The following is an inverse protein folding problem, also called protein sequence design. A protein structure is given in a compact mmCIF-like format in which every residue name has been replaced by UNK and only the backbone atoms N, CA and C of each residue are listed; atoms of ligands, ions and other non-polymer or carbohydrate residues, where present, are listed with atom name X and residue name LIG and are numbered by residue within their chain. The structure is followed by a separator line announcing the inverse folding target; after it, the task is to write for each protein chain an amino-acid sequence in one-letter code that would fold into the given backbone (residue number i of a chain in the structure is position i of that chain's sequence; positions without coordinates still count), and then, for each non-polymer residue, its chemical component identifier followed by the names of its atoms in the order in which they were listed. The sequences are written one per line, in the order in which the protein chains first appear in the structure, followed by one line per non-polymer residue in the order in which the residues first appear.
data_IF_559295799505
#
_entry.id   IF_559295799505
#
_cell.length_a   1.000
_cell.length_b   1.000
_cell.length_c   1.000
_cell.angle_alpha   90.00
_cell.angle_beta   90.00
_cell.angle_gamma   90.00
#
_symmetry.space_group_name_H-M   'P 1'
#
loop_
_entity.id
_entity.type
_entity.pdbx_description
1 polymer ?
#
# COMPACT_ATOMS: atom_id res chain seq x y z
N UNK A 1 -7.47 15.08 28.53
CA UNK A 1 -7.21 14.64 27.47
C UNK A 1 -6.64 13.04 27.74
N UNK A 2 -7.47 12.21 27.11
CA UNK A 2 -7.01 10.43 27.60
C UNK A 2 -6.88 9.95 26.04
N UNK A 3 -5.00 10.18 26.43
CA UNK A 3 -4.28 9.00 25.52
C UNK A 3 -5.13 7.51 25.41
N UNK A 4 -6.07 7.05 24.29
CA UNK A 4 -6.20 5.80 24.30
C UNK A 4 -4.81 4.85 24.43
N UNK A 5 -4.73 4.00 25.03
CA UNK A 5 -3.97 3.08 25.00
C UNK A 5 -3.63 2.53 23.35
N UNK A 6 -2.84 3.16 22.71
CA UNK A 6 -2.52 2.93 21.44
C UNK A 6 -1.57 1.41 21.75
N UNK A 7 -2.18 1.05 20.99
CA UNK A 7 -1.53 -0.58 19.72
C UNK A 7 -0.27 0.38 19.39
N UNK A 8 0.79 -0.03 19.57
CA UNK A 8 2.19 -0.25 18.98
C UNK A 8 2.24 0.19 17.78
N UNK A 9 2.70 1.18 16.73
CA UNK A 9 2.62 1.84 15.74
C UNK A 9 3.29 0.53 14.71
N UNK A 10 2.85 0.01 13.90
CA UNK A 10 3.07 -1.05 12.73
C UNK A 10 4.05 -0.58 12.03
N UNK A 11 4.10 1.23 11.39
CA UNK A 11 4.99 1.88 10.80
C UNK A 11 5.11 3.06 11.46
N UNK A 12 6.37 3.47 11.41
CA UNK A 12 6.42 4.89 12.08
C UNK A 12 7.56 5.39 11.36
N UNK A 13 7.69 6.64 10.61
CA UNK A 13 8.52 7.51 10.50
C UNK A 13 8.70 9.18 11.34
N UNK A 14 9.56 9.50 11.32
CA UNK A 14 9.87 10.28 11.88
C UNK A 14 10.77 11.16 10.85
N UNK A 15 10.70 12.88 10.76
CA UNK A 15 11.74 13.18 10.25
C UNK A 15 12.31 13.23 8.81
N UNK A 16 11.68 12.61 7.77
CA UNK A 16 12.12 11.77 6.62
C UNK A 16 12.20 13.32 5.88
N UNK A 17 13.24 13.36 4.75
CA UNK A 17 13.61 14.43 4.32
C UNK A 17 14.21 13.60 2.79
N UNK A 18 13.78 14.12 1.59
CA UNK A 18 14.04 13.66 0.42
C UNK A 18 14.02 15.00 -0.64
N UNK A 19 15.87 15.10 -1.55
CA UNK A 19 15.60 15.84 -2.14
C UNK A 19 15.96 15.66 -3.69
N UNK A 20 15.95 16.25 -5.00
CA UNK A 20 16.50 15.74 -6.37
C UNK A 20 16.66 17.35 -6.43
N UNK A 21 18.20 17.57 -6.32
CA UNK A 21 18.70 18.99 -6.88
C UNK A 21 17.53 19.97 -5.70
N UNK A 22 16.92 20.97 -6.56
CA UNK A 22 15.95 21.74 -5.78
C UNK A 22 15.26 21.69 -5.29
N UNK A 23 14.47 20.56 -5.94
CA UNK A 23 12.95 20.30 -5.66
C UNK A 23 13.39 19.46 -4.12
N UNK A 24 12.57 19.71 -3.16
CA UNK A 24 12.07 18.84 -2.16
C UNK A 24 11.39 18.05 -2.17
N UNK A 25 11.01 17.00 -2.45
CA UNK A 25 10.09 15.97 -2.46
C UNK A 25 9.31 15.49 -1.19
N UNK A 26 10.03 14.79 -0.49
CA UNK A 26 9.40 15.29 1.25
C UNK A 26 10.49 16.11 2.34
N UNK A 27 9.68 16.68 2.99
CA UNK A 27 10.25 17.34 3.98
C UNK A 27 9.99 17.29 5.56
N UNK A 28 10.62 16.92 6.41
CA UNK A 28 10.32 16.80 7.97
C UNK A 28 9.17 15.85 7.58
N UNK A 29 8.35 14.60 7.05
CA UNK A 29 7.90 14.09 7.28
C UNK A 29 7.92 12.95 8.60
N UNK A 30 6.61 13.04 9.27
CA UNK A 30 6.72 12.06 10.42
C UNK A 30 4.81 11.73 9.96
N UNK A 31 4.97 10.35 9.95
CA UNK A 31 3.45 9.61 10.09
C UNK A 31 3.93 8.11 11.03
N UNK A 32 2.85 7.98 11.44
CA UNK A 32 2.55 6.66 12.39
C UNK A 32 1.00 5.87 11.48
N UNK A 33 1.43 4.59 11.33
CA UNK A 33 0.04 3.49 10.58
C UNK A 33 0.15 2.78 12.17
N UNK A 34 -1.08 2.58 12.52
CA UNK A 34 -1.66 1.58 13.87
C UNK A 34 -1.91 0.17 12.93
N UNK A 35 -1.41 -1.10 13.42
CA UNK A 35 -1.69 -2.09 13.35
C UNK A 35 -3.01 -2.50 12.98
N UNK A 36 -3.37 -3.04 11.73
CA UNK A 36 -5.09 -2.92 11.17
C UNK A 36 -5.46 -1.71 11.14
N UNK A 37 -5.06 -0.12 10.73
CA UNK A 37 -5.38 0.55 10.72
C UNK A 37 -5.56 0.49 9.37
N UNK A 38 -6.49 1.79 8.69
CA UNK A 38 -6.54 2.05 7.63
C UNK A 38 -5.79 3.71 7.54
N UNK A 39 -5.09 3.57 6.76
CA UNK A 39 -4.63 5.17 7.07
C UNK A 39 -4.03 5.63 5.79
N UNK A 40 -4.97 6.95 5.17
CA UNK A 40 -5.22 7.12 4.03
C UNK A 40 -4.21 8.12 3.97
N UNK A 41 -3.03 8.17 3.07
CA UNK A 41 -1.70 9.18 2.68
C UNK A 41 -2.81 10.32 1.26
N UNK A 42 -3.33 11.36 1.23
CA UNK A 42 -3.79 12.48 0.25
C UNK A 42 -3.13 13.64 0.14
N UNK A 43 -3.14 14.42 -0.76
CA UNK A 43 -2.98 15.76 -1.15
C UNK A 43 -2.50 15.66 -3.43
N UNK A 44 -2.32 16.58 -3.72
CA UNK A 44 -2.04 17.18 -4.80
C UNK A 44 -1.19 16.86 -5.56
N UNK A 45 -1.51 16.45 -7.08
CA UNK A 45 0.00 16.01 -7.62
C UNK A 45 0.82 16.67 -7.50
N UNK A 46 2.40 15.87 -7.33
CA UNK A 46 3.55 16.43 -6.85
C UNK A 46 3.88 16.91 -5.75
N UNK A 47 2.60 16.66 -4.67
CA UNK A 47 2.92 16.52 -3.32
C UNK A 47 4.31 15.87 -2.90
N UNK A 48 4.47 14.59 -3.38
CA UNK A 48 6.03 14.05 -2.74
C UNK A 48 4.86 12.36 -2.25
N UNK A 49 3.79 12.01 -2.77
CA UNK A 49 3.35 10.91 -2.38
C UNK A 49 4.22 9.86 -2.74
N UNK A 50 4.11 9.43 -3.56
CA UNK A 50 4.58 8.58 -4.33
C UNK A 50 6.44 8.30 -4.09
N UNK A 51 6.72 9.51 -3.31
CA UNK A 51 8.54 9.44 -3.11
C UNK A 51 8.26 8.78 -1.67
N UNK A 52 7.51 9.23 -0.59
CA UNK A 52 7.11 8.78 0.46
C UNK A 52 6.90 7.30 0.46
N UNK A 53 5.85 6.28 -0.46
CA UNK A 53 5.52 5.35 -0.28
C UNK A 53 7.14 4.59 -1.38
N UNK A 54 7.87 5.03 -2.06
CA UNK A 54 8.67 4.53 -2.49
C UNK A 54 10.44 4.53 -1.18
N UNK A 55 10.00 5.42 -0.20
CA UNK A 55 11.37 5.40 0.75
C UNK A 55 10.93 4.48 1.86
N UNK A 56 9.64 4.06 2.27
CA UNK A 56 8.95 3.13 3.26
C UNK A 56 9.42 1.76 2.08
N UNK A 57 8.67 1.72 0.84
CA UNK A 57 9.26 0.30 0.29
C UNK A 57 10.61 -0.03 0.45
N UNK A 58 11.46 0.93 0.06
CA UNK A 58 12.87 1.21 0.32
C UNK A 58 13.47 0.94 -1.51
N UNK A 59 12.36 1.69 -2.65
CA UNK A 59 13.35 1.34 -3.74
C UNK A 59 13.75 3.08 -4.02
N UNK A 60 13.59 3.98 -2.99
CA UNK A 60 14.48 5.07 -2.45
C UNK A 60 14.76 5.55 -1.42
N UNK A 61 15.93 5.90 -1.31
CA UNK A 61 16.83 5.87 0.23
C UNK A 61 16.15 7.60 0.40
N UNK A 62 15.51 7.81 1.73
CA UNK A 62 16.03 8.89 1.78
C UNK A 62 16.72 9.93 2.48
N UNK A 63 17.58 11.06 2.37
CA UNK A 63 18.49 11.54 2.59
C UNK A 63 18.76 12.16 4.09
N UNK A 64 17.63 12.27 4.74
CA UNK A 64 17.37 12.03 6.35
C UNK A 64 16.32 11.61 6.76
N UNK A 65 16.28 11.34 8.15
CA UNK A 65 15.16 10.69 8.98
C UNK A 65 15.11 9.26 9.57
N UNK A 66 14.17 8.49 10.04
CA UNK A 66 13.88 7.17 10.57
C UNK A 66 12.69 6.45 9.65
N UNK A 67 13.22 5.15 9.49
CA UNK A 67 11.70 4.62 8.84
C UNK A 67 11.50 3.50 9.72
N UNK A 68 11.12 2.82 11.05
CA UNK A 68 10.18 1.89 11.65
C UNK A 68 8.83 0.70 11.47
N UNK A 69 9.43 -0.34 10.97
CA UNK A 69 8.64 -1.68 10.76
C UNK A 69 8.27 -2.16 12.00
N UNK A 70 7.35 -2.20 12.78
CA UNK A 70 6.88 -2.86 14.55
C UNK A 70 8.18 -2.26 15.56
N UNK A 71 8.41 -1.52 14.94
CA UNK A 71 9.88 -0.81 15.56
C UNK A 71 11.33 -0.92 15.49
N UNK A 72 11.57 -1.76 14.87
CA UNK A 72 12.88 -2.17 13.79
C UNK A 72 13.21 -0.87 13.25
N UNK A 73 13.86 -0.36 13.04
CA UNK A 73 14.60 0.47 11.91
C UNK A 73 14.93 -0.24 10.69
N UNK A 74 14.26 -0.11 9.93
CA UNK A 74 14.57 -0.27 8.39
C UNK A 74 15.12 -0.02 7.57
N UNK A 75 15.42 1.78 7.63
CA UNK A 75 15.73 2.74 6.12
C UNK A 75 17.01 2.10 5.82
N UNK A 76 17.66 1.20 6.21
CA UNK A 76 19.03 0.86 5.29
C UNK A 76 18.60 -0.75 5.34
N UNK A 77 17.64 -1.54 5.15
CA UNK A 77 17.53 -2.26 4.22
C UNK A 77 17.14 -2.11 3.07
N UNK A 78 17.30 -3.50 1.82
CA UNK A 78 16.97 -3.39 0.72
C UNK A 78 15.48 -3.76 0.53
N UNK A 79 15.19 -3.95 -0.62
CA UNK A 79 13.36 -4.06 -0.69
C UNK A 79 12.95 -5.64 -0.33
N UNK A 80 14.58 -6.38 -1.09
CA UNK A 80 13.63 -8.01 -0.49
C UNK A 80 13.78 -8.13 1.10
N UNK A 81 14.81 -7.75 1.49
CA UNK A 81 14.93 -7.59 2.95
C UNK A 81 13.60 -6.67 3.76
N UNK A 82 12.45 -5.28 3.56
CA UNK A 82 11.39 -5.11 3.87
C UNK A 82 10.60 -5.77 3.80
N UNK A 83 10.28 -6.44 2.59
CA UNK A 83 9.36 -7.69 2.13
C UNK A 83 9.64 -8.71 2.77
N UNK A 84 10.64 -9.06 3.28
CA UNK A 84 10.83 -10.32 3.93
C UNK A 84 10.58 -9.72 5.74
N UNK A 85 10.36 -8.83 6.15
CA UNK A 85 9.94 -8.20 7.05
C UNK A 85 8.74 -7.75 7.41
N UNK A 86 7.89 -7.59 6.22
CA UNK A 86 6.34 -8.22 6.57
C UNK A 86 5.98 -6.48 5.71
N UNK A 87 6.71 -6.03 4.46
CA UNK A 87 5.97 -4.83 4.07
C UNK A 87 5.55 -5.33 2.54
N UNK A 88 4.09 -5.68 2.37
CA UNK A 88 3.55 -6.05 1.25
C UNK A 88 3.39 -4.43 0.28
N UNK A 89 3.22 -4.41 -1.10
CA UNK A 89 3.11 -3.67 -1.99
C UNK A 89 2.53 -4.01 -3.00
N UNK A 90 1.25 -3.18 -3.46
CA UNK A 90 0.55 -3.27 -4.46
C UNK A 90 1.51 -2.17 -5.64
N UNK A 91 1.44 -3.12 -7.36
CA UNK A 91 1.99 -2.00 -7.39
C UNK A 91 1.32 -1.35 -9.37
N UNK A 92 1.55 0.12 -9.22
CA UNK A 92 1.02 0.82 -10.37
C UNK A 92 0.94 -0.13 -11.74
N UNK A 93 2.36 -0.58 -11.96
CA UNK A 93 2.44 -1.23 -12.73
C UNK A 93 2.16 -2.76 -12.94
N UNK A 94 1.24 -3.75 -13.66
CA UNK A 94 1.11 -4.98 -13.31
C UNK A 94 2.24 -5.68 -13.17
N UNK A 95 2.65 -6.42 -12.03
CA UNK A 95 4.25 -7.02 -12.07
C UNK A 95 3.55 -8.80 -11.86
N UNK A 96 3.13 -8.99 -12.67
CA UNK A 96 2.03 -10.26 -12.76
C UNK A 96 2.33 -10.92 -14.18
N UNK A 97 2.87 -12.46 -14.01
CA UNK A 97 3.31 -13.51 -14.68
C UNK A 97 2.08 -13.39 -15.97
N UNK A 98 1.96 -12.88 -17.02
CA UNK A 98 0.57 -12.77 -17.65
C UNK A 98 0.77 -14.53 -18.38
N UNK A 99 1.76 -15.17 -19.07
CA UNK A 99 2.19 -16.46 -19.65
C UNK A 99 1.19 -17.91 -18.44
N UNK A 100 1.51 -17.33 -17.24
CA UNK A 100 1.20 -18.41 -15.89
C UNK A 100 0.06 -18.27 -15.25
N UNK A 101 -1.16 -19.21 -14.58
CA UNK A 101 -2.06 -19.25 -14.41
C UNK A 101 -2.10 -18.19 -12.55
N UNK A 102 -3.39 -18.08 -12.58
CA UNK A 102 -3.39 -16.96 -11.24
C UNK A 102 -2.72 -17.41 -9.99
N UNK A 103 -3.08 -19.23 -10.07
CA UNK A 103 -2.71 -20.08 -8.95
C UNK A 103 -0.85 -19.69 -8.88
N UNK A 104 -0.35 -19.65 -10.40
CA UNK A 104 1.12 -19.84 -10.36
C UNK A 104 1.42 -18.93 -10.12
N UNK A 105 1.02 -17.37 -10.42
CA UNK A 105 1.65 -16.27 -9.75
C UNK A 105 1.07 -16.07 -7.98
N UNK A 106 0.32 -16.14 -7.70
CA UNK A 106 0.27 -16.36 -6.00
C UNK A 106 1.23 -17.55 -5.78
N UNK A 107 1.73 -19.21 -5.70
CA UNK A 107 2.40 -19.74 -5.37
C UNK A 107 3.85 -18.94 -5.40
N UNK A 108 4.45 -18.25 -6.59
CA UNK A 108 5.78 -17.74 -6.54
C UNK A 108 5.85 -16.28 -5.70
N UNK A 109 4.77 -15.99 -5.67
CA UNK A 109 4.71 -14.69 -4.28
C UNK A 109 5.10 -15.72 -2.71
N UNK A 110 3.99 -16.46 -2.76
CA UNK A 110 4.33 -17.09 -1.40
C UNK A 110 5.93 -17.61 -1.25
N UNK A 111 6.34 -18.51 -2.35
CA UNK A 111 7.97 -18.75 -2.34
C UNK A 111 8.31 -17.71 -1.80
N UNK A 112 8.64 -16.66 -2.70
CA UNK A 112 9.39 -15.46 -2.16
C UNK A 112 9.44 -15.13 -1.07
N UNK A 113 8.53 -15.06 -0.14
CA UNK A 113 8.25 -14.84 0.99
C UNK A 113 8.86 -15.21 1.78
N UNK A 114 8.34 -16.65 1.74
CA UNK A 114 8.79 -17.73 2.86
C UNK A 114 9.75 -18.35 2.95
N UNK A 115 11.12 -17.77 1.57
CA UNK A 115 12.11 -18.12 1.74
C UNK A 115 12.35 -19.26 0.32
N UNK A 116 11.30 -20.02 0.16
CA UNK A 116 11.67 -21.25 -0.66
C UNK A 116 11.97 -20.87 -1.96
N UNK A 117 11.95 -19.89 -2.31
CA UNK A 117 12.35 -19.48 -4.10
C UNK A 117 14.23 -20.34 -4.07
N UNK A 118 14.78 -20.30 -3.15
CA UNK A 118 16.12 -21.08 -3.26
C UNK A 118 15.84 -22.81 -3.59
N UNK A 119 14.64 -23.16 -3.08
CA UNK A 119 14.75 -24.45 -3.19
C UNK A 119 14.58 -24.61 -4.93
N UNK A 120 16.14 -25.09 -5.10
CA UNK A 120 16.01 -25.36 -6.89
C UNK A 120 15.60 -27.10 -7.31
N UNK A 121 15.30 -27.84 -5.99
CA UNK A 121 15.37 -29.34 -6.20
C UNK A 121 14.33 -29.73 -5.92
N UNK A 122 12.89 -28.81 -6.25
CA UNK A 122 11.82 -29.52 -5.92
C UNK A 122 10.35 -28.48 -6.60
N UNK A 123 9.85 -28.46 -7.65
CA UNK A 123 8.74 -27.59 -8.24
C UNK A 123 7.92 -27.12 -7.10
N UNK A 124 7.96 -25.32 -7.37
CA UNK A 124 7.02 -25.17 -5.84
C UNK A 124 5.47 -25.37 -5.94
N UNK A 125 5.29 -26.27 -7.06
CA UNK A 125 3.74 -26.66 -6.95
C UNK A 125 3.84 -28.27 -6.38
N UNK A 126 4.62 -28.57 -5.57
CA UNK A 126 4.96 -29.68 -5.23
C UNK A 126 5.16 -29.46 -3.71
N UNK A 127 5.07 -28.37 -3.26
CA UNK A 127 4.86 -27.92 -1.95
C UNK A 127 3.08 -28.03 -1.66
N UNK A 128 2.48 -28.27 -0.51
CA UNK A 128 1.53 -28.34 -0.51
C UNK A 128 1.27 -27.17 0.55
N UNK A 129 2.50 -26.69 1.29
CA UNK A 129 2.01 -25.51 2.17
C UNK A 129 2.11 -24.37 1.25
N UNK A 130 2.82 -24.16 0.15
CA UNK A 130 2.71 -22.82 -0.64
C UNK A 130 1.53 -23.14 -1.97
N UNK A 131 0.77 -23.79 -2.18
CA UNK A 131 -0.05 -23.94 -2.47
C UNK A 131 -1.62 -23.78 -1.86
N UNK A 132 -1.26 -24.19 -0.56
CA UNK A 132 -2.47 -23.51 0.42
C UNK A 132 -2.61 -22.50 1.00
N UNK A 133 -1.39 -21.61 0.94
CA UNK A 133 -0.76 -20.55 0.85
C UNK A 133 -1.22 -19.11 0.29
N UNK A 134 -1.02 -19.74 -1.19
CA UNK A 134 -1.48 -18.90 -2.42
C UNK A 134 -3.08 -19.26 -2.49
N UNK A 135 -3.67 -20.25 -2.22
CA UNK A 135 -5.36 -20.63 -2.18
C UNK A 135 -5.86 -19.74 -1.25
N UNK A 136 -5.67 -19.45 -0.03
CA UNK A 136 -5.95 -18.54 1.12
C UNK A 136 -5.67 -17.08 0.87
N UNK A 137 -4.54 -16.60 -0.36
CA UNK A 137 -4.58 -15.18 0.05
C UNK A 137 -5.26 -14.76 -1.25
N UNK A 138 -5.71 -15.83 -2.48
CA UNK A 138 -6.37 -15.41 -3.44
C UNK A 138 -7.96 -15.69 -2.65
N UNK A 139 -8.59 -16.33 -1.73
CA UNK A 139 -9.64 -16.59 -1.20
C UNK A 139 -9.87 -14.84 -0.42
N UNK A 140 -9.03 -14.53 -0.01
CA UNK A 140 -9.29 -13.47 0.93
C UNK A 140 -9.79 -12.53 0.07
N UNK A 141 -9.33 -12.01 -1.56
CA UNK A 141 -9.79 -11.30 -2.66
C UNK A 141 -10.64 -11.76 -2.98
N UNK A 142 -11.22 -12.81 -3.02
CA UNK A 142 -12.45 -13.42 -3.98
C UNK A 142 -12.00 -14.03 -4.80
N UNK A 143 -10.90 -13.92 -5.56
CA UNK A 143 -10.57 -14.78 -6.90
C UNK A 143 -9.86 -16.17 -7.09
N UNK A 144 -9.80 -16.89 -5.89
CA UNK A 144 -9.87 -18.58 -5.76
C UNK A 144 -10.87 -19.11 -7.14
N UNK A 145 -12.06 -18.97 -7.50
CA UNK A 145 -12.66 -19.06 -8.44
C UNK A 145 -12.05 -19.21 -10.21
N UNK A 146 -11.06 -18.54 -10.29
CA UNK A 146 -9.90 -18.10 -11.24
C UNK A 146 -8.62 -18.48 -10.79
N UNK A 147 -8.42 -19.84 -9.64
CA UNK A 147 -7.14 -20.27 -9.98
C UNK A 147 -6.19 -21.35 -10.70
N UNK A 148 -6.60 -21.76 -12.05
CA UNK A 148 -6.38 -22.52 -13.03
C UNK A 148 -6.60 -21.18 -14.16
N UNK A 149 -7.24 -20.41 -14.43
CA UNK A 149 -7.07 -19.52 -15.27
C UNK A 149 -6.01 -18.24 -15.43
N UNK A 150 -5.28 -18.83 -17.07
CA UNK A 150 -4.28 -17.52 -17.20
C UNK A 150 -4.26 -16.19 -17.12
N UNK A 151 -3.44 -15.48 -16.94
CA UNK A 151 -3.57 -14.29 -15.98
C UNK A 151 -4.04 -13.05 -17.60
N UNK A 152 -3.76 -14.01 -18.59
CA UNK A 152 -3.70 -12.97 -19.79
C UNK A 152 -5.28 -13.24 -20.09
N UNK A 153 -6.24 -13.90 -19.54
CA UNK A 153 -7.82 -13.81 -20.15
C UNK A 153 -8.38 -13.38 -19.09
N UNK A 154 -7.67 -12.56 -17.63
CA UNK A 154 -8.07 -12.35 -16.96
C UNK A 154 -9.01 -10.91 -16.98
N UNK A 155 -10.20 -10.62 -16.58
CA UNK A 155 -10.30 -9.14 -17.26
C UNK A 155 -9.93 -7.96 -16.05
N UNK A 156 -9.90 -6.65 -16.44
CA UNK A 156 -8.91 -5.67 -15.79
C UNK A 156 -9.14 -5.36 -14.37
N UNK A 157 -9.95 -5.63 -14.06
CA UNK A 157 -10.93 -5.91 -12.35
C UNK A 157 -10.29 -7.04 -11.84
N UNK A 158 -10.60 -7.92 -12.33
CA UNK A 158 -9.61 -9.21 -11.82
C UNK A 158 -8.41 -9.69 -11.67
N UNK A 159 -7.62 -8.87 -12.58
CA UNK A 159 -6.10 -8.78 -12.36
C UNK A 159 -5.54 -7.97 -11.40
N UNK A 160 -6.50 -6.72 -11.11
CA UNK A 160 -6.25 -6.14 -9.87
C UNK A 160 -6.72 -6.69 -8.43
N UNK A 161 -7.49 -7.71 -8.63
CA UNK A 161 -7.56 -8.51 -7.38
C UNK A 161 -6.39 -9.48 -6.84
N UNK A 162 -5.55 -10.07 -8.37
CA UNK A 162 -4.56 -11.05 -8.19
C UNK A 162 -3.19 -10.16 -7.90
N UNK A 163 -3.57 -8.60 -8.16
CA UNK A 163 -2.18 -7.76 -7.55
C UNK A 163 -2.09 -7.63 -6.10
N UNK A 164 -3.78 -7.29 -5.61
CA UNK A 164 -3.74 -7.28 -4.23
C UNK A 164 -3.43 -8.63 -3.41
N UNK A 165 -3.90 -9.74 -3.90
CA UNK A 165 -3.66 -11.06 -3.53
C UNK A 165 -2.25 -11.34 -3.48
N UNK A 166 -1.41 -10.79 -4.50
CA UNK A 166 0.25 -11.13 -5.00
C UNK A 166 0.73 -10.11 -3.38
N UNK A 167 0.12 -9.19 -3.05
CA UNK A 167 0.64 -8.33 -1.95
C UNK A 167 0.44 -8.63 -0.19
N UNK A 168 -0.64 -9.41 -0.77
CA UNK A 168 -0.54 -9.91 0.27
C UNK A 168 -0.11 -11.40 1.08
N UNK A 169 0.93 -11.83 -0.21
CA UNK A 169 1.33 -12.90 0.31
C UNK A 169 2.24 -13.06 1.28
N UNK A 170 2.55 -14.02 2.44
CA UNK A 170 3.58 -13.78 3.41
C UNK A 170 2.71 -12.91 4.33
N UNK A 171 1.63 -13.08 4.48
CA UNK A 171 1.08 -12.74 5.71
C UNK A 171 1.47 -10.38 6.15
N UNK A 172 1.86 -9.69 5.23
CA UNK A 172 2.70 -8.64 5.79
C UNK A 172 1.71 -7.94 7.12
N UNK A 173 3.05 -7.26 7.33
CA UNK A 173 2.27 -6.57 8.55
C UNK A 173 1.77 -5.02 8.00
N UNK A 174 2.26 -4.70 7.22
CA UNK A 174 2.33 -3.03 6.34
C UNK A 174 1.82 -3.55 5.20
N UNK A 175 0.65 -2.84 4.44
CA UNK A 175 0.56 -3.12 3.31
C UNK A 175 0.53 -1.73 2.57
N UNK A 176 0.76 -1.15 0.87
CA UNK A 176 1.23 0.17 0.79
C UNK A 176 0.17 -0.27 -0.44
N UNK A 177 -0.88 0.52 -0.48
CA UNK A 177 -1.77 0.59 -1.41
C UNK A 177 -1.84 1.81 -2.25
N UNK A 178 -1.07 1.58 -3.36
CA UNK A 178 -1.02 2.74 -4.37
C UNK A 178 -2.08 2.77 -5.65
N UNK A 179 -2.72 4.03 -5.50
CA UNK A 179 -4.17 4.56 -6.53
C UNK A 179 -5.08 2.81 -6.79
N UNK A 180 -5.63 1.98 -5.85
CA UNK A 180 -6.00 0.73 -6.10
C UNK A 180 -7.09 0.40 -6.73
N UNK A 181 -8.35 2.30 -7.31
CA UNK A 181 -8.95 1.97 -8.01
C UNK A 181 -9.02 2.60 -8.81
N UNK A 182 -7.56 3.33 -9.13
CA UNK A 182 -7.28 4.21 -10.58
C UNK A 182 -7.96 3.31 -11.39
N UNK A 183 -9.00 4.40 -12.52
CA UNK A 183 -9.38 3.60 -13.53
C UNK A 183 -10.79 2.36 -13.97
N UNK A 184 -10.98 2.14 -12.43
CA UNK A 184 -11.68 1.16 -12.46
C UNK A 184 -13.40 2.08 -12.25
N UNK A 185 -14.37 1.25 -13.30
CA UNK A 185 -15.86 1.18 -13.04
C UNK A 185 -16.24 1.79 -11.76
N UNK A 186 -17.44 2.38 -11.35
CA UNK A 186 -17.94 2.37 -10.27
C UNK A 186 -18.23 1.05 -9.42
N UNK A 187 -18.39 -0.21 -10.11
CA UNK A 187 -18.95 -1.54 -9.09
C UNK A 187 -17.74 -1.94 -8.86
N UNK A 188 -16.67 -2.21 -9.82
CA UNK A 188 -15.11 -2.38 -9.42
C UNK A 188 -14.56 -1.70 -8.23
N UNK A 189 -14.82 -0.53 -8.08
CA UNK A 189 -14.41 0.56 -6.91
C UNK A 189 -15.53 -0.04 -5.69
N UNK A 190 -16.36 0.33 -6.04
CA UNK A 190 -17.28 -0.62 -4.64
C UNK A 190 -16.33 -2.08 -4.20
N UNK A 191 -16.50 -2.96 -5.07
CA UNK A 191 -15.85 -4.11 -5.11
C UNK A 191 -14.65 -3.89 -4.03
N UNK A 192 -13.48 -3.43 -4.53
CA UNK A 192 -12.38 -3.12 -4.08
C UNK A 192 -12.27 -2.26 -2.55
N UNK A 193 -13.26 -1.52 -2.91
CA UNK A 193 -13.59 -0.87 -1.05
C UNK A 193 -14.14 -2.09 -0.35
N UNK A 194 -14.87 -2.80 -0.75
CA UNK A 194 -15.52 -3.69 0.34
C UNK A 194 -14.11 -4.89 0.61
N UNK A 195 -13.56 -5.14 -0.56
CA UNK A 195 -12.42 -5.81 0.01
C UNK A 195 -11.13 -5.57 0.79
N UNK A 196 -10.76 -4.24 0.77
CA UNK A 196 -9.70 -3.30 1.30
C UNK A 196 -10.42 -3.44 2.83
N UNK A 197 -11.86 -3.33 3.19
CA UNK A 197 -11.99 -3.04 4.13
C UNK A 197 -12.54 -4.47 5.17
N UNK A 198 -12.55 -4.87 4.88
CA UNK A 198 -12.59 -7.19 5.21
C UNK A 198 -10.79 -7.05 5.77
N UNK A 199 -9.88 -6.69 4.98
CA UNK A 199 -8.34 -6.33 5.34
C UNK A 199 -8.50 -5.73 6.47
N UNK A 200 -9.60 -4.65 6.92
CA UNK A 200 -9.28 -3.81 8.86
C UNK A 200 -8.72 -5.02 9.56
N UNK A 201 -8.17 -4.53 10.58
CA UNK A 201 -8.03 -5.09 11.70
C UNK A 201 -6.85 -6.39 11.54
N UNK A 202 -6.77 -6.92 10.05
CA UNK A 202 -5.66 -7.98 9.84
C UNK A 202 -4.55 -7.41 10.02
N UNK A 203 -3.93 -6.26 8.84
CA UNK A 203 -3.19 -5.73 8.37
C UNK A 203 -3.11 -4.00 8.44
N UNK A 204 -2.31 -3.61 8.75
CA UNK A 204 -2.16 -1.91 8.69
C UNK A 204 -2.01 -1.78 7.43
N UNK A 205 -2.46 -0.36 6.50
CA UNK A 205 -2.68 -0.19 5.32
C UNK A 205 -2.02 1.13 5.37
N UNK A 206 -1.08 1.64 4.37
CA UNK A 206 -1.21 2.53 4.22
C UNK A 206 -1.98 3.07 2.66
N UNK A 207 -2.69 3.58 2.27
CA UNK A 207 -3.90 3.90 1.18
C UNK A 207 -3.29 4.79 0.53
N UNK A 208 -2.96 5.37 -1.06
CA UNK A 208 -2.96 6.48 -1.68
C UNK A 208 -4.03 6.32 -2.48
N UNK A 209 -4.79 7.47 -2.66
CA UNK A 209 -5.99 7.28 -3.09
C UNK A 209 -6.14 9.00 -3.76
N UNK A 210 -6.72 9.34 -4.21
CA UNK A 210 -7.25 10.49 -5.13
C UNK A 210 -8.90 10.84 -4.65
N UNK A 211 -9.58 9.44 -5.17
CA UNK A 211 -11.04 9.54 -4.49
C UNK A 211 -11.37 9.72 -3.07
N UNK A 212 -11.82 11.29 -2.93
CA UNK A 212 -12.35 11.12 -1.38
C UNK A 212 -13.53 10.22 -1.19
N UNK A 213 -14.45 10.22 -1.98
CA UNK A 213 -15.30 9.36 -1.46
C UNK A 213 -14.91 7.82 -0.49
N UNK A 214 -13.85 7.41 -1.93
CA UNK A 214 -13.31 6.12 -1.21
C UNK A 214 -12.13 6.39 0.08
N UNK A 215 -11.55 7.84 0.08
CA UNK A 215 -10.74 8.11 1.29
C UNK A 215 -11.63 7.79 2.62
N UNK A 216 -12.62 8.76 2.68
CA UNK A 216 -13.80 8.76 3.80
C UNK A 216 -14.31 7.51 4.03
N UNK A 217 -14.90 6.57 3.40
CA UNK A 217 -15.30 5.81 3.25
C UNK A 217 -13.88 4.38 4.31
N UNK A 218 -12.93 4.24 3.69
CA UNK A 218 -12.02 3.46 3.91
C UNK A 218 -11.04 4.06 4.79
N UNK A 219 -10.61 5.01 5.35
CA UNK A 219 -9.77 5.54 6.42
C UNK A 219 -10.42 5.65 7.82
N UNK A 220 -9.61 5.20 8.79
CA UNK A 220 -9.09 5.52 9.98
C UNK A 220 -8.95 6.69 10.17
N UNK A 221 -7.70 6.94 9.93
CA UNK A 221 -6.95 8.60 9.77
C UNK A 221 -6.66 8.86 8.30
N UNK A 222 -6.27 10.14 7.78
CA UNK A 222 -5.90 10.55 7.17
C UNK A 222 -5.20 12.02 7.23
N UNK A 223 -3.85 11.40 6.40
CA UNK A 223 -3.00 12.32 6.21
C UNK A 223 -2.90 13.19 4.97
N UNK A 224 -2.38 14.39 4.99
CA UNK A 224 -2.60 15.39 3.93
C UNK A 224 -1.06 15.75 3.31
N UNK A 225 -0.56 15.19 2.71
CA UNK A 225 1.10 15.51 1.99
C UNK A 225 0.66 17.14 1.03
N UNK A 226 1.75 18.32 1.36
CA UNK A 226 1.28 18.94 0.23
C UNK A 226 2.86 19.90 -0.09
N UNK A 227 3.78 19.49 -1.02
CA UNK A 227 4.76 20.52 -1.36
C UNK A 227 5.84 19.55 -0.43
N UNK A 228 5.57 18.22 -0.51
CA UNK A 228 6.63 17.63 0.28
C UNK A 228 6.26 17.16 2.29
N UNK A 229 5.23 18.39 2.73
CA UNK A 229 5.12 18.66 3.62
C UNK A 229 4.02 17.81 4.36
N UNK A 230 3.76 17.39 5.12
CA UNK A 230 2.41 17.04 6.06
C UNK A 230 1.60 18.49 6.75
N UNK A 231 0.59 18.78 6.19
CA UNK A 231 -0.22 19.57 6.64
C UNK A 231 -0.94 19.74 7.69
N UNK A 232 -1.82 18.34 7.44
CA UNK A 232 -2.73 18.10 8.66
C UNK A 232 -2.82 16.74 8.76
N UNK A 233 -3.18 15.71 9.70
CA UNK A 233 -3.11 14.77 9.87
C UNK A 233 -4.49 14.47 10.83
N UNK A 234 -5.36 14.11 10.54
CA UNK A 234 -6.45 13.54 11.35
C UNK A 234 -8.05 12.11 11.40
N UNK A 235 -8.91 12.51 11.78
CA UNK A 235 -9.98 11.61 11.27
C UNK A 235 -10.48 12.20 10.06
N UNK A 236 -11.62 11.32 8.94
CA UNK A 236 -11.73 11.94 7.62
C UNK A 236 -12.69 13.27 7.96
N UNK A 237 -13.44 13.16 9.20
CA UNK A 237 -14.30 14.24 9.50
C UNK A 237 -13.35 15.56 9.80
N UNK A 238 -12.16 15.69 11.01
CA UNK A 238 -10.73 16.56 11.15
C UNK A 238 -10.69 17.11 9.51
N UNK A 239 -10.64 15.95 8.73
CA UNK A 239 -9.46 16.66 7.65
C UNK A 239 -10.53 16.87 6.36
N UNK A 240 -11.80 16.91 6.68
CA UNK A 240 -12.89 17.26 5.71
C UNK A 240 -13.27 18.70 6.23
N UNK A 241 -13.70 18.85 7.65
CA UNK A 241 -13.53 20.68 8.24
C UNK A 241 -12.60 21.36 8.07
N UNK A 242 -11.36 20.63 7.77
CA UNK A 242 -9.56 21.52 7.68
C UNK A 242 -9.76 22.45 6.48
N UNK A 243 -9.46 23.86 6.85
CA UNK A 243 -9.43 25.22 6.47
C UNK A 243 -8.36 24.85 5.44
N UNK A 244 -7.21 24.17 5.82
CA UNK A 244 -5.88 24.62 5.53
C UNK A 244 -5.87 23.61 4.35
N UNK A 245 -6.52 22.12 4.52
CA UNK A 245 -6.91 21.45 3.61
C UNK A 245 -7.27 21.81 2.33
N UNK A 246 -8.47 22.44 2.23
CA UNK A 246 -9.52 23.10 1.44
C UNK A 246 -8.66 23.99 0.66
N UNK A 247 -8.10 25.16 1.25
CA UNK A 247 -7.21 25.72 0.56
C UNK A 247 -6.06 25.12 -0.55
N UNK A 248 -5.58 24.23 -0.28
CA UNK A 248 -4.37 23.18 -0.82
C UNK A 248 -4.93 22.55 -1.89
N UNK A 249 -6.36 21.90 -1.41
CA UNK A 249 -7.28 21.53 -3.14
C UNK A 249 -7.68 22.54 -3.51
N UNK A 250 -7.74 23.76 -3.50
CA UNK A 250 -8.96 24.61 -3.90
C UNK A 250 -7.67 25.80 -5.01
N UNK A 251 -6.72 26.01 -4.28
CA UNK A 251 -5.27 26.58 -5.08
C UNK A 251 -4.79 25.68 -6.09
N UNK A 252 -4.80 24.62 -6.43
CA UNK A 252 -4.44 23.50 -7.29
C UNK A 252 -5.01 23.56 -8.55
N UNK A 253 -6.61 23.93 -8.63
CA UNK A 253 -6.94 24.20 -10.24
C UNK A 253 -7.33 25.87 -10.57
N UNK A 254 -6.49 26.55 -9.71
CA UNK A 254 -6.37 27.83 -10.61
C UNK A 254 -5.33 27.69 -11.40
N UNK A 255 -3.97 27.10 -11.28
CA UNK A 255 -2.92 27.24 -12.15
C UNK A 255 -3.20 25.86 -13.46
N UNK A 256 -3.98 25.48 -13.36
CA UNK A 256 -4.24 24.49 -14.87
C UNK A 256 -5.02 25.31 -15.44
N UNK A 257 -5.30 26.65 -15.46
CA UNK A 257 -6.46 27.16 -16.51
C UNK A 257 -5.43 28.58 -16.67
N UNK A 258 -4.27 28.41 -16.64
CA UNK A 258 -3.55 30.17 -17.20
C UNK A 258 -2.11 29.46 -18.36
#
# INVERSE_FOLDING_TARGET
MSVQAGTSPVLSLAGLNKSYGALQATRDVALQVAAGEIHALIGPNGAGKTTLVRQIYGSEAPDSGSIRLRGEEIGHLSVPQRVRQGIGRSFQISNVLADFTVIENAVIAEAARTGGAFRFLRPAFSDPALVEGAMTILSRVGIEGRADTPVSDLAHGERRLLELALALAGDPALLLLDEPMAGAGPEETQHMIGIIDRLRGDVGILLIEHDMDAVFRLADRVTVLVEGAVIASGTPDEIAGNTAVRNAYLGSDDDAAA
#
